data_IF_293428434849
#
_entry.id   IF_293428434849
#
_cell.length_a   1.000
_cell.length_b   1.000
_cell.length_c   1.000
_cell.angle_alpha   90.00
_cell.angle_beta   90.00
_cell.angle_gamma   90.00
#
_symmetry.space_group_name_H-M   'P 1'
#
loop_
_entity.id
_entity.type
_entity.pdbx_description
1 polymer ?
#
# COMPACT_ATOMS: atom_id res chain seq x y z
N UNK A 1 25.80 0.69 -2.87
CA UNK A 1 26.41 1.83 -2.76
C UNK A 1 25.96 3.23 -2.05
N UNK A 2 24.46 3.38 -2.24
CA UNK A 2 23.78 4.52 -1.52
C UNK A 2 23.67 3.89 0.02
N UNK A 3 23.27 2.70 0.25
CA UNK A 3 23.55 2.35 1.84
C UNK A 3 24.53 2.65 2.28
N UNK A 4 25.47 2.00 2.23
CA UNK A 4 27.33 2.47 2.66
C UNK A 4 27.32 4.01 2.71
N UNK A 5 26.56 4.58 1.65
CA UNK A 5 26.61 6.33 1.72
C UNK A 5 25.92 7.04 3.60
N UNK A 6 24.60 6.04 3.07
CA UNK A 6 23.79 6.58 4.84
C UNK A 6 24.57 6.05 5.74
N UNK A 7 25.12 4.69 5.89
CA UNK A 7 25.69 3.68 7.30
C UNK A 7 27.10 4.83 7.32
N UNK A 8 27.84 5.72 6.35
CA UNK A 8 28.61 6.25 6.27
C UNK A 8 28.42 7.62 7.23
N UNK A 9 27.14 8.35 6.82
CA UNK A 9 26.25 9.29 7.18
C UNK A 9 25.85 9.52 9.15
N UNK A 10 25.22 8.03 8.72
CA UNK A 10 25.20 7.83 10.16
C UNK A 10 26.18 7.35 11.28
N UNK A 11 27.40 6.52 10.84
CA UNK A 11 28.26 6.34 11.66
C UNK A 11 29.14 8.03 11.71
N UNK A 12 29.43 8.51 11.19
CA UNK A 12 29.99 10.34 11.15
C UNK A 12 29.01 10.68 12.28
N UNK A 13 28.16 10.74 12.18
CA UNK A 13 27.33 11.62 13.28
C UNK A 13 27.45 10.87 14.77
N UNK A 14 27.38 9.82 14.53
CA UNK A 14 27.31 9.00 15.86
C UNK A 14 28.91 8.95 16.87
N UNK A 15 30.09 9.20 15.86
CA UNK A 15 31.23 9.74 15.90
C UNK A 15 31.83 11.38 16.61
N UNK A 16 30.58 12.11 15.95
CA UNK A 16 30.22 13.64 16.42
C UNK A 16 29.79 13.79 17.58
N UNK A 17 29.06 12.24 18.37
CA UNK A 17 27.95 12.63 19.36
C UNK A 17 27.06 13.11 18.90
N UNK A 18 26.45 13.66 17.35
CA UNK A 18 25.48 13.61 17.37
C UNK A 18 24.11 12.49 16.90
N UNK A 19 23.14 13.31 17.20
CA UNK A 19 21.63 12.36 16.56
C UNK A 19 21.84 12.20 14.66
N UNK A 20 21.23 10.97 14.48
CA UNK A 20 21.30 10.24 13.51
C UNK A 20 19.37 10.45 12.86
N UNK A 21 18.35 10.40 12.17
CA UNK A 21 19.06 11.58 11.04
C UNK A 21 18.84 13.28 12.02
N UNK A 22 19.72 14.17 11.45
CA UNK A 22 19.43 15.16 11.73
C UNK A 22 19.63 16.03 10.43
N UNK A 23 19.75 17.96 10.30
CA UNK A 23 19.09 18.96 9.47
C UNK A 23 20.31 19.41 8.68
N UNK A 24 21.46 18.51 9.45
CA UNK A 24 22.67 18.81 8.65
C UNK A 24 22.93 17.59 7.24
N UNK A 25 22.40 16.10 8.33
CA UNK A 25 22.66 15.24 7.13
C UNK A 25 21.37 15.61 5.96
N UNK A 26 20.41 15.97 6.37
CA UNK A 26 19.21 15.89 5.55
C UNK A 26 19.83 17.10 4.27
N UNK A 27 20.12 18.24 5.02
CA UNK A 27 20.44 19.31 3.55
C UNK A 27 21.51 18.43 2.93
N UNK A 28 23.07 17.72 3.41
CA UNK A 28 23.86 17.08 2.78
C UNK A 28 23.12 15.76 1.98
N UNK A 29 22.33 15.11 2.37
CA UNK A 29 21.63 13.77 1.28
C UNK A 29 20.80 14.70 0.18
N UNK A 30 20.31 15.93 0.42
CA UNK A 30 19.61 16.51 -0.66
C UNK A 30 20.20 16.85 -1.28
N UNK A 31 20.66 17.82 -1.16
CA UNK A 31 22.28 18.08 -1.96
C UNK A 31 22.84 16.99 -3.00
N UNK A 32 23.41 15.97 -2.46
CA UNK A 32 23.64 14.75 -2.88
C UNK A 32 22.16 14.16 -4.38
N UNK A 33 21.45 13.97 -4.44
CA UNK A 33 20.23 13.95 -4.41
C UNK A 33 19.72 14.83 -5.56
N UNK A 34 19.93 16.60 -5.43
CA UNK A 34 19.82 17.04 -6.50
C UNK A 34 20.89 17.18 -7.44
N UNK A 35 22.48 16.58 -7.02
CA UNK A 35 23.67 16.79 -7.92
C UNK A 35 23.58 15.50 -9.08
N UNK A 36 23.11 14.24 -8.71
CA UNK A 36 23.40 12.94 -9.08
C UNK A 36 21.99 12.38 -9.31
N UNK A 37 21.33 12.28 -9.34
CA UNK A 37 19.00 11.85 -9.24
C UNK A 37 18.43 13.01 -9.73
N UNK A 38 18.82 14.36 -10.19
CA UNK A 38 17.53 15.45 -10.90
C UNK A 38 16.65 14.86 -11.51
N UNK A 39 17.16 13.56 -12.54
CA UNK A 39 16.21 13.88 -13.41
C UNK A 39 15.14 12.53 -13.41
N UNK A 40 15.21 12.04 -11.79
CA UNK A 40 15.11 10.80 -11.33
C UNK A 40 13.31 10.59 -11.37
N UNK A 41 12.78 9.78 -12.51
CA UNK A 41 11.41 10.12 -11.76
C UNK A 41 11.08 9.21 -10.46
N UNK A 42 10.43 9.72 -9.26
CA UNK A 42 9.82 8.89 -8.63
C UNK A 42 8.50 7.66 -8.72
N UNK A 43 8.84 6.46 -9.43
CA UNK A 43 7.66 5.65 -9.74
C UNK A 43 7.02 5.01 -8.14
N UNK A 44 6.72 6.41 -7.52
CA UNK A 44 5.29 6.18 -6.56
C UNK A 44 4.40 5.55 -7.04
N UNK A 45 4.26 4.20 -6.49
CA UNK A 45 3.22 2.68 -6.46
C UNK A 45 2.42 3.71 -5.58
N UNK A 46 1.35 4.51 -6.00
CA UNK A 46 0.21 4.93 -5.22
C UNK A 46 -0.48 3.85 -4.59
N UNK A 47 -0.13 3.78 -3.64
CA UNK A 47 -0.64 2.56 -2.57
C UNK A 47 -1.86 3.14 -2.03
N UNK A 48 -2.96 3.84 -2.51
CA UNK A 48 -4.41 3.78 -2.02
C UNK A 48 -5.57 2.98 -2.30
N UNK A 49 -6.68 3.32 -1.27
CA UNK A 49 -7.83 2.07 -1.54
C UNK A 49 -8.47 3.18 -3.35
N UNK A 50 -8.95 1.55 -3.57
CA UNK A 50 -10.42 2.34 -4.85
C UNK A 50 -10.92 3.50 -4.27
N UNK A 51 -11.67 4.39 -4.89
CA UNK A 51 -12.99 5.64 -4.26
C UNK A 51 -13.89 4.80 -3.87
N UNK A 52 -14.65 4.87 -2.79
CA UNK A 52 -15.70 4.51 -2.15
C UNK A 52 -17.01 3.90 -3.29
N UNK A 53 -16.87 4.53 -4.11
CA UNK A 53 -18.20 4.05 -5.52
C UNK A 53 -17.57 2.79 -5.99
N UNK A 54 -16.18 2.73 -6.14
CA UNK A 54 -15.76 1.15 -6.93
C UNK A 54 -15.59 0.02 -5.68
N UNK A 55 -15.14 0.43 -4.94
CA UNK A 55 -15.06 -0.42 -3.24
C UNK A 55 -16.37 -1.15 -2.97
N UNK A 56 -17.06 -0.23 -2.80
CA UNK A 56 -18.68 -0.43 -1.90
C UNK A 56 -19.04 -1.36 -2.69
N UNK A 57 -19.59 -1.15 -4.15
CA UNK A 57 -20.18 -2.67 -5.15
C UNK A 57 -19.93 -3.71 -4.73
N UNK A 58 -18.44 -3.55 -4.72
CA UNK A 58 -17.35 -4.72 -4.67
C UNK A 58 -17.03 -5.76 -3.92
N UNK A 59 -17.98 -5.44 -2.25
CA UNK A 59 -18.09 -5.58 -1.46
C UNK A 59 -19.39 -6.53 -1.58
N UNK A 60 -20.86 -5.45 -1.58
CA UNK A 60 -21.60 -5.68 -1.33
C UNK A 60 -22.48 -6.97 -2.86
N UNK A 61 -21.86 -7.11 -4.03
CA UNK A 61 -22.30 -7.48 -5.04
C UNK A 61 -21.71 -8.85 -4.65
N UNK A 62 -20.89 -9.51 -4.09
CA UNK A 62 -21.00 -11.20 -4.07
C UNK A 62 -21.69 -11.63 -2.66
N UNK A 63 -22.17 -10.27 -1.71
CA UNK A 63 -22.61 -11.19 -0.09
C UNK A 63 -24.17 -10.57 -1.13
N UNK A 64 -24.87 -10.31 -1.86
CA UNK A 64 -25.93 -10.23 -1.93
C UNK A 64 -26.10 -11.51 -3.57
N UNK A 65 -24.82 -11.85 -4.02
CA UNK A 65 -25.22 -12.95 -4.39
C UNK A 65 -25.13 -14.38 -3.78
N UNK A 66 -24.51 -14.36 -2.55
CA UNK A 66 -24.23 -15.53 -2.10
C UNK A 66 -25.90 -15.73 -1.28
N UNK A 67 -26.26 -14.88 -0.80
CA UNK A 67 -27.71 -15.01 -0.55
C UNK A 67 -28.75 -15.37 -1.33
N UNK A 68 -28.91 -14.65 -2.70
CA UNK A 68 -29.45 -15.14 -3.39
C UNK A 68 -29.48 -16.46 -3.99
N UNK A 69 -28.58 -17.20 -4.13
CA UNK A 69 -28.07 -18.46 -4.69
C UNK A 69 -28.38 -19.14 -3.18
N UNK A 70 -27.73 -18.78 -2.05
CA UNK A 70 -28.61 -19.30 -0.51
C UNK A 70 -30.23 -19.79 -0.85
N UNK A 71 -30.88 -18.63 -1.51
CA UNK A 71 -32.59 -18.21 -1.35
C UNK A 71 -33.17 -19.28 -2.65
N UNK A 72 -32.16 -19.24 -3.92
CA UNK A 72 -32.73 -20.31 -4.63
C UNK A 72 -32.69 -21.57 -5.02
N UNK A 73 -31.26 -22.19 -3.92
CA UNK A 73 -31.36 -23.58 -3.68
C UNK A 73 -32.36 -24.51 -2.37
N UNK A 74 -32.40 -23.18 -1.39
CA UNK A 74 -33.95 -23.22 -0.13
C UNK A 74 -35.37 -23.53 -1.04
N UNK A 75 -35.21 -22.51 -2.23
CA UNK A 75 -36.45 -22.66 -3.03
C UNK A 75 -36.78 -23.92 -3.85
N UNK A 76 -35.88 -24.17 -4.56
CA UNK A 76 -35.08 -25.41 -5.19
C UNK A 76 -35.71 -26.36 -4.68
N UNK A 77 -34.74 -26.81 -3.57
CA UNK A 77 -35.25 -28.22 -2.45
C UNK A 77 -36.50 -28.15 -2.59
N UNK A 78 -37.33 -27.06 -1.66
CA UNK A 78 -38.28 -27.14 -1.38
C UNK A 78 -39.62 -27.79 -2.15
N UNK A 79 -39.21 -27.16 -3.12
CA UNK A 79 -40.14 -27.54 -4.50
C UNK A 79 -39.68 -29.20 -5.03
N UNK A 80 -38.59 -29.30 -5.17
CA UNK A 80 -38.20 -30.82 -5.26
C UNK A 80 -39.40 -31.81 -3.86
N UNK A 81 -39.08 -31.22 -2.82
CA UNK A 81 -39.62 -31.97 -1.76
C UNK A 81 -41.46 -32.96 -1.34
N UNK A 82 -42.08 -31.20 -2.48
CA UNK A 82 -43.30 -31.19 -2.92
C UNK A 82 -43.95 -32.21 -3.86
N UNK A 83 -42.93 -32.00 -4.99
CA UNK A 83 -43.07 -33.04 -6.01
C UNK A 83 -42.94 -34.02 -6.16
N UNK A 84 -42.23 -35.05 -5.00
CA UNK A 84 -42.22 -36.27 -4.76
C UNK A 84 -43.46 -36.72 -3.76
#
# INVERSE_FOLDING_TARGET
>A
YYNNFILCTEHKVSTAKCFWPNPLAEGFITGIHRQFFTNCTSDKVHWEDPPDKILVPLIFVPILLTVAMVGLVVWYSKRSDILV
#
